data_IF_866511225202
#
_entry.id   IF_866511225202
#
_cell.length_a   1.000
_cell.length_b   1.000
_cell.length_c   1.000
_cell.angle_alpha   90.00
_cell.angle_beta   90.00
_cell.angle_gamma   90.00
#
_symmetry.space_group_name_H-M   'P 1'
#
loop_
_entity.id
_entity.type
_entity.pdbx_description
1 polymer ?
#
# COMPACT_ATOMS: atom_id res chain seq x y z
N UNK A 1 -11.66 9.06 -21.79
CA UNK A 1 -12.29 8.38 -19.87
C UNK A 1 -11.34 8.73 -19.86
N UNK A 2 -10.27 9.70 -18.89
CA UNK A 2 -9.06 8.79 -18.14
C UNK A 2 -9.75 7.53 -17.35
N UNK A 3 -8.94 6.23 -17.51
CA UNK A 3 -9.52 4.92 -17.29
C UNK A 3 -9.67 5.13 -15.62
N UNK A 4 -10.80 4.67 -15.15
CA UNK A 4 -11.16 4.77 -13.35
C UNK A 4 -10.29 3.97 -12.92
N UNK A 5 -9.45 2.99 -13.89
CA UNK A 5 -8.30 1.77 -13.28
C UNK A 5 -6.67 2.61 -13.21
N UNK A 6 -6.64 4.04 -13.73
CA UNK A 6 -5.39 4.47 -13.41
C UNK A 6 -5.80 5.75 -11.75
N UNK A 7 -6.87 6.05 -11.82
CA UNK A 7 -7.22 6.49 -10.55
C UNK A 7 -7.14 5.86 -9.15
N UNK A 8 -7.73 4.87 -9.65
CA UNK A 8 -7.86 3.31 -8.86
C UNK A 8 -6.63 3.24 -8.37
N UNK A 9 -5.95 2.95 -9.03
CA UNK A 9 -4.25 2.38 -8.63
C UNK A 9 -3.55 3.28 -8.27
N UNK A 10 -3.65 4.55 -8.51
CA UNK A 10 -3.26 5.83 -7.41
C UNK A 10 -3.82 5.70 -6.76
N UNK A 11 -5.45 5.47 -6.01
CA UNK A 11 -5.30 5.62 -4.73
C UNK A 11 -4.72 4.43 -4.07
N UNK A 12 -4.99 3.86 -4.63
CA UNK A 12 -4.20 2.28 -3.62
C UNK A 12 -2.72 2.39 -3.35
N UNK A 13 -2.22 2.75 -4.05
CA UNK A 13 -0.79 3.25 -4.45
C UNK A 13 -0.63 4.60 -2.53
N UNK A 14 -1.15 5.36 -3.21
CA UNK A 14 -0.94 6.56 -1.47
C UNK A 14 -1.55 5.62 -0.36
N UNK A 15 -2.42 5.03 -0.47
CA UNK A 15 -3.18 4.43 0.54
C UNK A 15 -2.59 3.32 1.46
N UNK A 16 -1.40 2.55 0.33
CA UNK A 16 -0.96 1.60 0.67
C UNK A 16 0.71 2.10 1.45
N UNK A 17 0.87 3.40 0.51
CA UNK A 17 2.11 4.19 1.38
C UNK A 17 2.06 4.48 2.77
N UNK A 18 0.86 4.88 2.82
CA UNK A 18 0.33 5.82 3.82
C UNK A 18 0.35 4.82 5.05
N UNK A 19 0.23 3.58 4.95
CA UNK A 19 0.07 1.99 5.68
C UNK A 19 1.11 1.31 6.08
N UNK A 20 2.06 1.50 4.74
CA UNK A 20 3.59 0.97 5.08
C UNK A 20 4.08 1.72 6.04
N UNK A 21 4.14 3.29 5.64
CA UNK A 21 4.43 4.38 6.58
C UNK A 21 4.41 4.39 7.93
N UNK A 22 3.10 3.83 8.24
CA UNK A 22 2.60 3.69 9.96
C UNK A 22 3.15 1.84 10.18
N UNK A 23 3.14 1.37 9.28
CA UNK A 23 3.47 0.16 9.90
C UNK A 23 5.63 0.45 9.83
N UNK A 24 5.88 1.05 9.41
CA UNK A 24 7.73 1.48 9.24
C UNK A 24 7.25 2.21 10.42
N UNK A 25 6.90 3.20 10.97
CA UNK A 25 6.77 3.72 12.09
C UNK A 25 6.80 3.14 13.54
N UNK A 26 5.94 1.96 13.31
CA UNK A 26 5.59 1.35 14.29
C UNK A 26 7.05 0.64 14.75
N UNK A 27 7.91 0.33 13.76
CA UNK A 27 9.45 -0.44 13.72
C UNK A 27 9.90 0.66 14.85
N UNK A 28 9.91 1.82 14.97
CA UNK A 28 11.09 2.48 15.36
C UNK A 28 10.56 3.05 16.48
N UNK A 29 9.03 3.31 16.97
CA UNK A 29 8.82 3.06 18.28
C UNK A 29 7.20 2.36 18.44
N UNK A 30 7.59 1.46 19.49
CA UNK A 30 6.60 0.58 20.10
C UNK A 30 5.98 0.74 20.76
N UNK A 31 4.52 0.41 21.07
CA UNK A 31 3.43 0.87 21.44
C UNK A 31 3.42 0.51 22.72
N UNK A 32 3.28 0.69 23.90
CA UNK A 32 3.28 1.15 24.96
C UNK A 32 2.27 -0.69 25.07
N UNK A 33 1.07 -0.82 24.58
CA UNK A 33 0.34 -2.12 24.75
C UNK A 33 0.44 -2.81 23.19
N UNK A 34 1.59 -3.77 23.52
CA UNK A 34 1.38 -4.66 22.47
C UNK A 34 0.31 -5.45 22.04
N UNK A 35 0.35 -5.75 20.88
CA UNK A 35 -0.87 -6.25 20.08
C UNK A 35 -0.10 -7.57 20.10
N UNK A 36 -1.37 -8.80 20.23
CA UNK A 36 -0.88 -10.14 20.49
C UNK A 36 0.17 -11.08 19.38
N UNK A 37 0.17 -9.90 18.36
CA UNK A 37 1.16 -10.44 16.85
C UNK A 37 1.89 -9.50 16.34
N UNK A 38 2.31 -8.28 17.56
CA UNK A 38 2.82 -7.12 16.98
C UNK A 38 4.51 -7.68 16.22
N UNK A 39 4.76 -8.57 16.74
CA UNK A 39 6.18 -9.67 15.85
C UNK A 39 6.34 -9.51 15.24
N UNK A 40 5.02 -9.72 14.12
CA UNK A 40 4.69 -10.07 12.55
C UNK A 40 4.54 -8.71 12.36
N UNK A 41 4.73 -7.67 12.25
CA UNK A 41 4.35 -6.32 11.29
C UNK A 41 2.98 -6.28 10.78
N UNK A 42 1.90 -7.12 11.00
CA UNK A 42 0.85 -7.23 9.70
C UNK A 42 0.53 -6.13 9.17
N UNK A 43 0.70 -4.91 9.44
CA UNK A 43 0.24 -3.52 9.14
C UNK A 43 1.49 -3.25 7.87
N UNK A 44 2.62 -3.58 8.19
CA UNK A 44 3.81 -3.19 7.51
C UNK A 44 3.79 -4.12 5.89
N UNK A 45 3.50 -5.53 6.42
CA UNK A 45 3.30 -6.59 5.42
C UNK A 45 2.20 -6.20 4.07
N UNK A 46 0.92 -6.02 4.73
CA UNK A 46 -0.14 -5.70 4.10
C UNK A 46 -0.26 -4.39 3.17
N UNK A 47 0.64 -3.42 3.80
CA UNK A 47 0.72 -2.29 3.36
C UNK A 47 1.84 -2.54 1.94
N UNK A 48 2.80 -3.06 1.76
CA UNK A 48 3.62 -3.35 0.56
C UNK A 48 2.78 -4.56 0.14
N UNK A 49 2.09 -5.20 0.30
CA UNK A 49 1.11 -6.11 -0.81
C UNK A 49 0.29 -4.81 -1.18
N UNK A 50 -0.54 -3.77 -0.52
CA UNK A 50 -1.15 -2.98 -1.40
C UNK A 50 -0.23 -2.22 -2.11
N UNK A 51 0.79 -1.40 -2.01
CA UNK A 51 1.96 -0.93 -3.18
C UNK A 51 2.16 -1.65 -4.14
N UNK A 52 2.44 -2.90 -4.06
CA UNK A 52 2.75 -3.86 -5.21
C UNK A 52 1.20 -3.85 -5.80
N UNK A 53 0.31 -4.35 -5.53
CA UNK A 53 -1.12 -4.30 -5.68
C UNK A 53 -1.73 -2.92 -6.91
N UNK A 54 -1.14 -2.11 -5.90
CA UNK A 54 -1.44 -0.64 -6.44
C UNK A 54 -0.34 -0.09 -7.67
N UNK A 55 0.65 -0.73 -7.76
CA UNK A 55 1.60 -0.27 -9.10
C UNK A 55 1.56 -1.27 -10.09
N UNK A 56 1.04 -2.61 -9.39
CA UNK A 56 0.35 -2.82 -10.89
C UNK A 56 -0.96 -2.63 -11.49
N UNK A 57 -2.03 -2.40 -10.90
CA UNK A 57 -3.03 -1.42 -11.41
C UNK A 57 -2.88 -0.10 -12.12
N UNK A 58 -1.80 0.71 -11.23
CA UNK A 58 -1.53 1.90 -12.08
C UNK A 58 -0.48 1.80 -13.36
N UNK A 59 0.68 0.92 -13.62
CA UNK A 59 0.75 0.18 -14.56
C UNK A 59 0.30 -0.67 -15.93
N UNK A 60 -0.69 -1.50 -15.30
CA UNK A 60 -1.63 -2.25 -16.04
C UNK A 60 -2.62 -0.56 -16.93
N UNK A 61 -3.42 0.31 -15.72
CA UNK A 61 -3.68 1.06 -16.35
C UNK A 61 -2.98 2.11 -17.38
N UNK A 62 -1.52 2.44 -17.53
CA UNK A 62 -1.31 2.76 -18.33
C UNK A 62 -0.69 2.07 -19.43
N UNK A 63 -0.33 0.51 -19.19
CA UNK A 63 -0.25 -0.10 -21.17
C UNK A 63 -1.77 0.31 -21.84
N UNK A 64 -2.97 0.59 -21.53
CA UNK A 64 -4.20 0.34 -22.15
C UNK A 64 -4.59 2.06 -22.33
N UNK A 65 -3.20 2.95 -22.48
CA UNK A 65 -3.93 3.82 -23.27
C UNK A 65 -2.66 4.31 -24.91
N UNK A 66 -1.39 2.78 -24.17
CA UNK A 66 -0.64 2.95 -25.69
C UNK A 66 -1.27 2.34 -26.63
N UNK A 67 -2.65 0.88 -26.79
CA UNK A 67 -3.01 0.57 -27.43
C UNK A 67 -4.69 0.64 -28.58
#
# INVERSE_FOLDING_TARGET
MRSIWFFVGLMLLVMGAVVTAAGAWQFAQPPAAPKVLAQYHPSFWWGLVMMVIGGVFLWAGRRRMDA
#
